data_IF_201600922815
#
_entry.id   IF_201600922815
#
_cell.length_a   1.000
_cell.length_b   1.000
_cell.length_c   1.000
_cell.angle_alpha   90.00
_cell.angle_beta   90.00
_cell.angle_gamma   90.00
#
_symmetry.space_group_name_H-M   'P 1'
#
loop_
_entity.id
_entity.type
_entity.pdbx_description
1 polymer ?
#
# COMPACT_ATOMS: atom_id res chain seq x y z
N UNK A 1 -12.26 -22.89 9.23
CA UNK A 1 -11.31 -22.58 8.40
C UNK A 1 -11.56 -21.60 7.81
N UNK A 2 -10.31 -20.55 7.84
CA UNK A 2 -10.53 -19.55 6.61
C UNK A 2 -9.47 -19.07 6.12
N UNK A 3 -9.82 -17.74 4.79
CA UNK A 3 -8.58 -17.96 4.06
C UNK A 3 -7.43 -17.09 4.94
N UNK A 4 -6.40 -17.65 4.42
CA UNK A 4 -5.00 -17.66 4.28
C UNK A 4 -4.55 -16.40 3.32
N UNK A 5 -3.21 -15.79 4.13
CA UNK A 5 -2.31 -14.94 3.18
C UNK A 5 -2.24 -15.26 1.48
N UNK A 6 -3.16 -14.52 0.38
CA UNK A 6 -3.45 -14.71 -0.59
C UNK A 6 -4.51 -15.56 -1.15
N UNK A 7 -5.60 -16.18 -0.26
CA UNK A 7 -6.43 -16.58 -0.22
C UNK A 7 -7.03 -17.48 -1.72
N UNK A 8 -6.38 -17.86 -2.01
CA UNK A 8 -6.49 -18.65 -3.73
C UNK A 8 -5.98 -18.12 -4.57
N UNK A 9 -5.01 -17.02 -4.62
CA UNK A 9 -4.02 -16.39 -5.38
C UNK A 9 -3.19 -17.06 -5.93
N UNK A 10 -2.61 -17.29 -4.76
CA UNK A 10 -1.16 -18.46 -5.12
C UNK A 10 -1.08 -19.48 -6.11
N UNK A 11 -2.61 -20.53 -5.48
CA UNK A 11 -2.82 -21.59 -6.22
C UNK A 11 -3.45 -21.20 -7.41
N UNK A 12 -4.57 -20.27 -7.72
CA UNK A 12 -4.70 -19.88 -8.94
C UNK A 12 -3.40 -19.28 -10.16
N UNK A 13 -2.35 -18.48 -9.48
CA UNK A 13 -1.10 -18.36 -10.48
C UNK A 13 -0.44 -19.46 -10.44
N UNK A 14 -0.10 -20.25 -9.73
CA UNK A 14 0.78 -21.82 -9.86
C UNK A 14 -0.28 -22.59 -10.97
N UNK A 15 -1.36 -22.89 -11.07
CA UNK A 15 -2.25 -23.18 -12.19
C UNK A 15 -1.83 -22.31 -13.78
N UNK A 16 -2.44 -21.08 -14.09
CA UNK A 16 -2.48 -20.21 -15.03
C UNK A 16 -0.82 -20.53 -14.99
N UNK A 17 0.42 -20.14 -14.47
CA UNK A 17 1.96 -19.77 -14.63
C UNK A 17 2.17 -21.50 -15.19
N UNK A 18 1.79 -22.65 -14.84
CA UNK A 18 2.21 -24.25 -14.85
C UNK A 18 1.29 -24.08 -16.35
N UNK A 19 0.47 -23.66 -16.80
CA UNK A 19 -0.23 -24.17 -18.10
C UNK A 19 0.45 -22.67 -19.43
N UNK A 20 0.85 -21.63 -18.72
CA UNK A 20 2.35 -20.94 -19.63
C UNK A 20 2.93 -21.73 -20.15
N UNK A 21 3.78 -22.38 -19.30
CA UNK A 21 5.11 -23.24 -19.40
C UNK A 21 5.24 -24.60 -20.02
N UNK A 22 3.71 -25.15 -19.96
CA UNK A 22 3.29 -26.16 -20.85
C UNK A 22 3.47 -25.87 -22.26
N UNK A 23 2.54 -24.91 -22.56
CA UNK A 23 2.00 -24.26 -23.94
C UNK A 23 3.15 -23.80 -24.45
N UNK A 24 4.56 -22.57 -23.88
CA UNK A 24 5.18 -22.60 -24.20
C UNK A 24 6.29 -23.92 -24.89
N UNK A 25 6.23 -25.43 -23.82
CA UNK A 25 7.55 -25.45 -24.47
C UNK A 25 6.55 -26.95 -25.64
N UNK A 26 5.14 -27.00 -25.82
CA UNK A 26 4.86 -27.65 -26.80
C UNK A 26 4.85 -26.99 -28.14
N UNK A 27 4.42 -25.85 -27.96
CA UNK A 27 4.29 -24.85 -29.09
C UNK A 27 5.74 -24.33 -29.91
N UNK A 28 7.21 -24.80 -28.69
CA UNK A 28 8.48 -24.54 -28.77
C UNK A 28 8.43 -23.35 -29.14
N UNK A 29 8.09 -21.90 -28.22
CA UNK A 29 8.41 -20.84 -27.88
C UNK A 29 8.87 -20.48 -26.24
N UNK A 30 9.85 -19.59 -26.48
CA UNK A 30 10.14 -19.00 -25.33
C UNK A 30 9.50 -18.56 -24.14
N UNK A 31 9.35 -18.97 -23.11
CA UNK A 31 8.50 -18.68 -21.90
C UNK A 31 8.25 -17.52 -21.51
N UNK A 32 9.35 -16.18 -21.87
CA UNK A 32 9.29 -15.29 -21.31
C UNK A 32 8.81 -14.51 -22.93
N UNK A 33 8.82 -15.11 -24.24
CA UNK A 33 8.22 -14.02 -25.44
C UNK A 33 6.49 -14.94 -25.35
N UNK A 34 6.29 -15.81 -25.29
CA UNK A 34 4.86 -16.06 -24.97
C UNK A 34 4.18 -15.38 -24.07
N UNK A 35 4.68 -14.98 -22.78
CA UNK A 35 4.01 -13.82 -21.84
C UNK A 35 3.82 -12.67 -22.41
N UNK A 36 4.57 -12.32 -23.09
CA UNK A 36 5.07 -10.45 -23.72
C UNK A 36 3.91 -10.60 -24.39
N UNK A 37 3.66 -11.67 -25.06
CA UNK A 37 2.39 -11.96 -26.52
C UNK A 37 0.94 -11.88 -25.89
N UNK A 38 1.00 -12.16 -24.70
CA UNK A 38 -0.29 -11.72 -23.68
C UNK A 38 -0.41 -11.05 -23.11
N UNK A 39 0.46 -10.22 -22.82
CA UNK A 39 0.19 -8.92 -21.75
C UNK A 39 -0.82 -8.06 -22.36
N UNK A 40 -1.27 -7.24 -21.42
CA UNK A 40 -2.28 -5.98 -22.12
C UNK A 40 -1.30 -4.93 -22.22
N UNK A 41 -1.60 -4.07 -23.18
CA UNK A 41 -0.72 -2.85 -23.61
C UNK A 41 -1.35 -1.57 -23.21
N UNK A 42 -2.89 -1.82 -23.41
CA UNK A 42 -3.50 -0.50 -23.65
C UNK A 42 -4.44 -0.49 -21.94
N UNK A 43 -4.41 0.89 -21.17
CA UNK A 43 -5.04 1.00 -20.24
C UNK A 43 -6.07 2.40 -20.24
N UNK A 44 -7.01 2.51 -19.47
CA UNK A 44 -7.57 1.30 -18.95
C UNK A 44 -8.61 -0.14 -19.66
N UNK A 45 -7.83 -1.46 -19.39
CA UNK A 45 -8.32 -2.20 -19.66
C UNK A 45 -9.49 -3.03 -19.10
N UNK A 46 -10.80 -3.27 -19.40
CA UNK A 46 -11.90 -3.56 -18.83
C UNK A 46 -11.63 -5.42 -19.11
N UNK A 47 -11.68 -6.23 -17.96
CA UNK A 47 -11.89 -7.75 -18.27
C UNK A 47 -12.87 -7.58 -18.41
N UNK A 48 -13.02 -9.09 -18.85
CA UNK A 48 -14.11 -10.15 -19.34
C UNK A 48 -15.35 -10.26 -17.97
N UNK A 49 -14.48 -9.80 -16.62
CA UNK A 49 -15.27 -10.09 -15.29
C UNK A 49 -15.52 -8.48 -14.88
N UNK A 50 -15.81 -8.26 -13.67
CA UNK A 50 -15.99 -7.28 -12.83
C UNK A 50 -14.96 -6.20 -13.00
N UNK A 51 -13.69 -6.89 -12.57
CA UNK A 51 -12.31 -6.20 -12.78
C UNK A 51 -11.86 -5.19 -13.93
N UNK A 52 -11.69 -3.48 -13.67
CA UNK A 52 -10.84 -2.80 -14.71
C UNK A 52 -9.23 -2.74 -13.75
N UNK A 53 -8.46 -2.88 -15.19
CA UNK A 53 -7.17 -2.68 -14.73
C UNK A 53 -6.68 -1.31 -15.25
N UNK A 54 -5.88 -0.27 -14.35
CA UNK A 54 -6.03 0.91 -14.55
C UNK A 54 -4.48 1.65 -15.21
N UNK A 55 -4.20 0.55 -14.68
CA UNK A 55 -2.21 1.53 -15.62
C UNK A 55 -1.28 0.20 -15.58
N UNK A 56 -0.38 0.66 -16.27
CA UNK A 56 0.56 -0.59 -16.10
C UNK A 56 1.73 -0.87 -16.84
N UNK A 57 2.70 -0.97 -17.25
CA UNK A 57 3.91 -1.50 -17.39
C UNK A 57 4.37 -2.56 -17.89
N UNK A 58 3.59 -4.04 -18.04
CA UNK A 58 4.01 -5.19 -18.11
C UNK A 58 5.36 -5.93 -18.27
N UNK A 59 5.49 -5.24 -19.87
CA UNK A 59 6.77 -5.82 -20.55
C UNK A 59 8.22 -5.06 -20.09
N UNK A 60 7.85 -3.91 -19.18
CA UNK A 60 9.12 -3.36 -18.26
C UNK A 60 9.88 -4.20 -17.54
N UNK A 61 8.60 -4.07 -16.71
CA UNK A 61 8.48 -5.14 -15.20
C UNK A 61 9.43 -6.86 -15.42
N UNK A 62 8.91 -7.66 -16.82
CA UNK A 62 9.86 -8.56 -16.83
C UNK A 62 10.74 -8.52 -18.01
N UNK A 63 10.78 -7.46 -18.44
CA UNK A 63 12.44 -6.86 -19.37
C UNK A 63 13.38 -6.67 -17.63
N UNK A 64 13.01 -5.84 -17.30
CA UNK A 64 13.50 -5.24 -15.65
C UNK A 64 14.09 -7.01 -14.92
N UNK A 65 13.04 -7.96 -15.21
CA UNK A 65 13.38 -9.19 -14.38
C UNK A 65 14.48 -9.89 -14.81
N UNK A 66 14.22 -9.89 -16.04
CA UNK A 66 15.13 -10.80 -17.12
C UNK A 66 16.52 -10.58 -17.11
N UNK A 67 16.62 -9.08 -17.35
CA UNK A 67 17.88 -8.54 -16.99
C UNK A 67 18.67 -8.90 -16.12
N UNK A 68 18.16 -8.56 -14.89
CA UNK A 68 18.35 -8.93 -13.29
C UNK A 68 18.76 -10.32 -12.88
N UNK A 69 18.38 -11.24 -13.79
CA UNK A 69 18.85 -12.58 -13.63
C UNK A 69 19.77 -13.23 -14.87
N UNK A 70 20.10 -12.16 -15.57
CA UNK A 70 20.96 -12.06 -17.17
C UNK A 70 20.03 -14.00 -17.72
N UNK A 71 18.57 -13.74 -18.39
CA UNK A 71 18.09 -14.34 -19.20
C UNK A 71 18.61 -14.99 -20.15
N UNK A 72 19.34 -14.10 -21.11
CA UNK A 72 19.51 -14.50 -21.90
C UNK A 72 20.93 -15.46 -21.92
N UNK A 73 21.28 -15.27 -20.90
CA UNK A 73 23.13 -16.14 -20.39
C UNK A 73 22.46 -17.10 -20.13
N UNK A 74 21.15 -17.82 -19.99
CA UNK A 74 20.99 -18.89 -19.41
C UNK A 74 21.24 -20.37 -19.76
N UNK A 75 20.82 -20.17 -20.66
CA UNK A 75 22.04 -21.11 -21.93
C UNK A 75 23.00 -21.70 -22.12
N UNK A 76 23.96 -20.56 -22.13
CA UNK A 76 25.44 -21.05 -21.45
C UNK A 76 25.41 -21.80 -19.86
N UNK A 77 25.00 -20.52 -18.77
CA UNK A 77 25.21 -21.27 -17.29
C UNK A 77 24.22 -22.84 -17.82
N UNK A 78 23.43 -23.36 -18.32
CA UNK A 78 23.12 -24.65 -18.31
C UNK A 78 23.68 -25.67 -19.05
N UNK A 79 24.59 -25.56 -20.08
CA UNK A 79 25.32 -26.26 -20.48
C UNK A 79 26.95 -26.51 -19.62
N UNK A 80 27.38 -26.00 -18.98
CA UNK A 80 28.25 -25.51 -17.63
C UNK A 80 28.17 -26.17 -16.96
N UNK A 81 26.68 -26.20 -16.33
CA UNK A 81 25.80 -27.25 -15.21
C UNK A 81 26.40 -28.11 -15.43
N UNK A 82 25.80 -28.88 -16.72
CA UNK A 82 26.04 -30.29 -17.78
C UNK A 82 26.90 -31.07 -17.41
N UNK A 83 28.13 -30.28 -18.05
CA UNK A 83 29.42 -30.36 -17.74
C UNK A 83 30.22 -30.85 -16.48
N UNK A 84 29.49 -30.19 -15.65
CA UNK A 84 30.06 -30.18 -14.11
C UNK A 84 29.20 -31.43 -13.62
N UNK A 85 28.34 -32.44 -14.20
CA UNK A 85 27.28 -33.04 -13.52
C UNK A 85 26.17 -33.03 -12.77
N UNK A 86 26.01 -31.32 -13.35
CA UNK A 86 24.67 -31.33 -12.29
C UNK A 86 23.74 -30.46 -13.22
N UNK A 87 22.63 -30.02 -12.91
CA UNK A 87 21.08 -30.07 -13.19
C UNK A 87 21.13 -28.53 -12.96
N UNK A 88 20.60 -27.05 -14.02
CA UNK A 88 20.55 -25.85 -13.63
C UNK A 88 18.58 -25.65 -14.59
N UNK A 89 18.04 -25.21 -13.68
CA UNK A 89 16.79 -24.58 -13.94
C UNK A 89 16.47 -22.90 -13.91
N UNK A 90 15.78 -22.33 -14.86
CA UNK A 90 15.06 -21.18 -14.58
C UNK A 90 13.35 -21.41 -14.58
N UNK A 91 12.77 -20.01 -13.81
CA UNK A 91 11.71 -20.29 -14.06
C UNK A 91 11.26 -18.97 -14.56
N UNK A 92 9.73 -18.74 -14.94
CA UNK A 92 9.61 -17.25 -14.73
C UNK A 92 7.73 -17.47 -14.01
N UNK A 93 7.85 -16.06 -13.77
CA UNK A 93 6.14 -16.36 -12.65
C UNK A 93 5.79 -15.00 -12.82
N UNK A 94 4.60 -14.79 -13.66
CA UNK A 94 3.92 -13.19 -13.80
C UNK A 94 2.84 -13.43 -13.06
N UNK A 95 2.25 -12.38 -12.37
CA UNK A 95 1.13 -12.41 -11.66
C UNK A 95 0.58 -10.72 -12.00
N UNK A 96 -0.56 -10.25 -11.30
CA UNK A 96 -1.22 -9.03 -11.07
C UNK A 96 -2.38 -9.29 -9.66
N UNK A 97 -1.74 -8.29 -9.13
CA UNK A 97 -2.46 -7.87 -7.53
C UNK A 97 -3.40 -7.05 -7.58
N UNK A 98 -4.68 -7.28 -7.06
CA UNK A 98 -5.69 -6.14 -6.69
C UNK A 98 -5.82 -5.73 -5.60
N UNK A 99 -5.73 -4.31 -5.72
CA UNK A 99 -5.40 -3.81 -4.28
C UNK A 99 -6.27 -3.00 -3.72
N UNK A 100 -6.94 -3.02 -2.63
CA UNK A 100 -8.16 -1.93 -2.20
C UNK A 100 -9.04 -2.65 -2.06
N UNK A 101 -9.48 -3.60 -3.00
CA UNK A 101 -10.75 -3.79 -2.95
C UNK A 101 -12.22 -2.99 -2.77
N UNK A 102 -11.92 -1.96 -3.26
CA UNK A 102 -12.82 -1.06 -2.81
C UNK A 102 -13.83 -0.30 -4.60
N UNK A 103 -14.63 0.14 -4.85
CA UNK A 103 -15.63 0.69 -2.89
C UNK A 103 -16.39 -0.87 -2.81
N UNK A 104 -16.99 0.00 -1.68
CA UNK A 104 -18.30 -1.14 -0.94
C UNK A 104 -19.23 -1.69 -2.03
N UNK A 105 -19.36 -0.58 -2.65
CA UNK A 105 -20.75 -0.89 -4.33
C UNK A 105 -20.30 -1.88 -5.00
N UNK A 106 -19.24 -2.04 -5.30
CA UNK A 106 -19.07 -2.92 -6.59
C UNK A 106 -18.19 -4.28 -5.67
N UNK A 107 -17.72 -4.38 -4.29
CA UNK A 107 -17.46 -5.88 -3.57
C UNK A 107 -18.82 -6.26 -3.32
N UNK A 108 -19.64 -5.21 -2.81
CA UNK A 108 -21.58 -5.86 -2.68
C UNK A 108 -21.67 -6.10 -3.80
N UNK A 109 -21.67 -6.11 -5.30
CA UNK A 109 -21.65 -6.86 -6.25
C UNK A 109 -21.71 -8.01 -6.15
N UNK A 110 -20.24 -8.73 -6.04
CA UNK A 110 -19.47 -9.76 -5.81
C UNK A 110 -19.90 -10.54 -4.53
N UNK A 111 -21.15 -10.03 -4.36
CA UNK A 111 -21.43 -11.15 -3.29
C UNK A 111 -21.37 -10.67 -1.49
N UNK A 112 -20.64 -9.77 -1.84
CA UNK A 112 -20.03 -9.28 0.18
C UNK A 112 -21.09 -9.02 0.98
N UNK A 113 -21.47 -9.49 1.98
CA UNK A 113 -23.10 -8.63 3.07
C UNK A 113 -22.72 -7.44 3.38
N UNK A 114 -21.52 -7.11 3.21
CA UNK A 114 -21.01 -5.51 3.89
C UNK A 114 -20.01 -4.65 3.17
N UNK A 115 -20.26 -3.66 3.56
CA UNK A 115 -19.42 -2.62 2.78
C UNK A 115 -17.88 -2.89 3.48
N UNK A 116 -16.90 -2.65 2.95
CA UNK A 116 -15.66 -2.97 3.22
C UNK A 116 -14.77 -1.38 2.99
N UNK A 117 -15.71 -1.27 4.23
CA UNK A 117 -14.48 0.58 4.49
C UNK A 117 -13.34 0.21 6.10
N UNK A 118 -12.88 1.53 6.52
CA UNK A 118 -12.52 1.52 7.39
C UNK A 118 -12.27 2.38 7.81
N UNK A 119 -12.04 2.56 9.47
CA UNK A 119 -12.19 3.95 9.96
C UNK A 119 -11.02 4.68 10.64
N UNK A 120 -10.63 5.41 10.79
CA UNK A 120 -9.33 6.33 11.45
C UNK A 120 -9.67 7.62 12.15
N UNK A 121 -9.37 7.50 13.71
CA UNK A 121 -9.37 8.69 14.43
C UNK A 121 -7.81 8.88 14.70
N UNK A 122 -8.34 10.13 15.12
CA UNK A 122 -6.56 11.25 15.20
C UNK A 122 -6.70 12.03 16.53
N UNK A 123 -6.01 11.79 17.47
CA UNK A 123 -6.09 12.34 18.47
C UNK A 123 -4.74 13.50 19.14
N UNK A 124 -4.37 14.42 18.64
CA UNK A 124 -3.65 15.26 19.30
C UNK A 124 -3.53 15.79 20.36
N UNK A 125 -2.62 15.54 21.18
CA UNK A 125 -2.06 16.19 22.75
C UNK A 125 -1.75 17.36 22.57
N UNK A 126 -2.01 18.05 24.01
CA UNK A 126 -1.36 18.99 23.87
C UNK A 126 0.08 19.17 24.76
N UNK A 127 0.50 18.22 24.96
CA UNK A 127 2.17 18.10 24.47
C UNK A 127 2.87 17.65 23.49
N UNK A 128 2.24 17.44 22.21
CA UNK A 128 2.24 17.47 20.99
C UNK A 128 2.93 16.17 20.26
N UNK A 129 2.68 15.49 20.87
CA UNK A 129 1.84 13.67 20.08
C UNK A 129 0.49 13.45 20.00
N UNK A 130 0.82 12.72 19.08
CA UNK A 130 -0.70 12.27 17.77
C UNK A 130 -0.58 10.60 18.04
N UNK A 131 -1.38 10.27 18.39
CA UNK A 131 -2.05 8.93 18.20
C UNK A 131 -3.08 9.28 17.39
N UNK A 132 -2.99 8.27 16.31
CA UNK A 132 -3.52 7.28 15.16
C UNK A 132 -4.19 6.10 15.41
N UNK A 133 -5.41 6.03 15.98
CA UNK A 133 -6.42 4.64 15.77
C UNK A 133 -6.78 3.97 14.77
N UNK A 134 -6.69 2.70 14.03
CA UNK A 134 -6.96 2.50 12.97
C UNK A 134 -7.52 0.94 12.84
N UNK A 135 -8.66 0.26 12.19
CA UNK A 135 -8.75 -0.39 12.19
C UNK A 135 -7.80 -1.80 11.36
N UNK A 136 -7.28 -0.85 10.65
CA UNK A 136 -5.96 -1.76 10.09
C UNK A 136 -4.95 -2.44 10.70
N UNK A 137 -5.35 -3.41 11.03
CA UNK A 137 -3.88 -4.35 11.78
C UNK A 137 -2.77 -4.50 10.98
N UNK A 138 -1.43 -4.27 11.83
CA UNK A 138 -0.48 -4.71 11.45
C UNK A 138 -0.49 -6.17 11.06
N UNK A 139 0.16 -6.83 10.13
CA UNK A 139 0.78 -9.00 10.73
C UNK A 139 2.63 -8.45 10.08
N UNK A 140 3.06 -7.58 10.96
CA UNK A 140 4.62 -7.40 10.15
C UNK A 140 4.94 -6.63 8.90
N UNK A 141 4.10 -5.52 8.23
CA UNK A 141 3.87 -5.05 6.72
C UNK A 141 4.29 -3.60 6.93
N UNK A 142 4.41 -3.10 8.28
CA UNK A 142 5.46 -2.00 8.95
C UNK A 142 3.82 -0.65 8.73
N UNK A 143 2.85 -0.81 9.18
CA UNK A 143 2.17 -0.09 8.93
C UNK A 143 2.25 1.16 9.98
N UNK A 144 2.71 0.87 12.01
CA UNK A 144 2.99 1.42 12.36
C UNK A 144 3.90 2.65 11.56
N UNK A 145 4.75 2.29 10.74
CA UNK A 145 6.15 3.26 10.63
C UNK A 145 5.02 3.76 8.86
N UNK A 146 4.51 3.12 8.41
CA UNK A 146 4.12 4.00 7.24
C UNK A 146 3.17 4.62 7.20
N UNK A 147 2.38 4.33 8.38
CA UNK A 147 1.60 4.98 9.04
C UNK A 147 1.78 6.64 9.72
N UNK A 148 2.49 6.32 10.57
CA UNK A 148 3.39 7.28 10.97
C UNK A 148 3.75 8.80 10.19
N UNK A 149 4.86 8.01 9.07
CA UNK A 149 4.88 8.70 7.64
C UNK A 149 4.25 9.49 7.19
N UNK A 150 3.17 8.88 6.96
CA UNK A 150 1.70 9.98 6.12
C UNK A 150 1.27 10.96 6.52
N UNK A 151 1.16 10.96 8.11
CA UNK A 151 0.96 11.81 9.56
C UNK A 151 1.90 12.72 9.58
N UNK A 152 3.15 12.57 10.05
CA UNK A 152 4.35 13.34 9.93
C UNK A 152 4.71 13.98 9.17
N UNK A 153 4.75 13.24 7.56
CA UNK A 153 4.70 14.64 6.65
C UNK A 153 3.58 15.67 6.16
N UNK A 154 2.18 14.72 6.45
CA UNK A 154 0.47 16.01 6.62
C UNK A 154 1.52 17.37 7.50
N UNK A 155 1.45 16.80 8.79
CA UNK A 155 1.18 17.47 10.32
C UNK A 155 2.72 18.17 9.97
N UNK A 156 3.82 17.89 9.70
CA UNK A 156 4.67 18.38 9.49
C UNK A 156 5.36 18.19 11.20
N UNK A 157 5.24 16.97 11.57
CA UNK A 157 5.53 16.77 13.00
C UNK A 157 6.54 15.71 12.65
N UNK A 158 7.41 15.27 13.97
CA UNK A 158 8.52 14.15 14.39
C UNK A 158 8.31 12.99 14.11
N UNK A 159 7.89 11.89 13.26
CA UNK A 159 7.61 10.47 13.26
C UNK A 159 8.04 9.75 14.75
N UNK A 160 8.70 10.48 15.38
CA UNK A 160 8.73 10.15 17.17
C UNK A 160 7.42 10.50 18.14
N UNK A 161 6.70 11.18 17.33
CA UNK A 161 5.86 11.78 18.60
C UNK A 161 4.49 11.02 17.75
N UNK A 162 4.55 10.14 16.99
CA UNK A 162 2.87 9.56 16.17
C UNK A 162 3.20 8.31 16.54
N UNK A 163 2.14 7.81 17.12
CA UNK A 163 1.87 6.38 17.74
C UNK A 163 0.65 6.38 17.06
N UNK A 164 0.92 4.86 16.29
CA UNK A 164 -0.02 3.84 15.72
C UNK A 164 -0.56 2.77 16.62
N UNK A 165 -2.08 3.08 16.81
CA UNK A 165 -2.57 2.26 17.84
C UNK A 165 -4.01 1.12 16.79
N UNK A 166 -3.90 -0.15 16.68
CA UNK A 166 -4.60 -0.91 16.18
C UNK A 166 -4.91 -2.39 16.61
N UNK A 167 -5.65 -2.92 16.34
CA UNK A 167 -5.96 -4.36 16.74
C UNK A 167 -6.01 -4.60 18.63
N UNK A 168 -7.07 -3.44 18.52
CA UNK A 168 -7.35 -2.96 20.09
C UNK A 168 -8.62 -2.56 20.27
N UNK A 169 -9.74 -3.49 20.38
CA UNK A 169 -11.26 -3.61 20.08
C UNK A 169 -11.76 -2.67 21.31
N UNK A 170 -11.15 -2.45 22.57
CA UNK A 170 -11.22 -1.30 22.84
C UNK A 170 -11.21 0.41 23.10
N UNK A 171 -10.59 -0.05 21.98
CA UNK A 171 -9.82 1.95 21.41
C UNK A 171 -10.19 1.74 20.37
N UNK A 172 -10.30 0.95 19.28
CA UNK A 172 -10.54 1.53 17.98
C UNK A 172 -11.72 0.91 17.86
N UNK A 173 -12.79 1.75 17.04
CA UNK A 173 -13.92 2.34 16.73
C UNK A 173 -14.76 0.98 16.01
N UNK A 174 -14.00 1.06 15.28
CA UNK A 174 -14.29 -0.21 13.92
C UNK A 174 -12.95 -0.55 13.09
N UNK A 175 -12.85 -1.38 12.46
CA UNK A 175 -12.22 -1.76 11.45
C UNK A 175 -12.72 -3.92 10.74
N UNK A 176 -12.22 -3.28 9.54
CA UNK A 176 -12.36 -4.90 8.74
C UNK A 176 -10.93 -5.12 8.48
N UNK A 177 -9.76 -4.79 9.13
CA UNK A 177 -8.56 -5.65 9.26
C UNK A 177 -7.94 -5.73 7.60
N UNK A 178 -6.19 -6.22 7.92
CA UNK A 178 -5.61 -6.12 6.73
C UNK A 178 -6.06 -7.53 5.69
N UNK A 179 -6.20 -6.97 4.58
CA UNK A 179 -6.31 -8.31 3.59
C UNK A 179 -6.64 -7.44 2.21
N UNK A 180 -6.26 -8.04 1.07
CA UNK A 180 -7.00 -7.72 0.19
C UNK A 180 -5.84 -6.53 -0.77
N UNK A 181 -4.64 -6.25 -0.12
CA UNK A 181 -4.02 -5.10 -0.09
C UNK A 181 -4.92 -4.15 0.00
N UNK A 182 -5.47 -3.63 0.82
CA UNK A 182 -6.43 -2.37 0.96
C UNK A 182 -5.92 -1.81 1.94
N UNK A 183 -4.80 -1.71 3.23
CA UNK A 183 -4.77 -1.06 4.02
C UNK A 183 -3.83 0.29 3.62
N UNK A 184 -3.55 0.45 2.81
CA UNK A 184 -3.34 1.91 2.12
C UNK A 184 -4.09 2.45 1.30
N UNK A 185 -4.35 1.41 0.16
CA UNK A 185 -5.66 2.60 0.22
C UNK A 185 -7.10 2.83 0.26
N UNK A 186 -7.57 1.70 1.46
CA UNK A 186 -8.68 2.09 1.99
C UNK A 186 -8.42 2.87 3.93
N UNK A 187 -7.71 1.99 4.46
CA UNK A 187 -7.11 2.31 5.72
C UNK A 187 -6.41 3.68 5.80
N UNK A 188 -5.31 3.74 5.11
CA UNK A 188 -4.26 5.27 4.78
C UNK A 188 -5.37 6.01 4.00
N UNK A 189 -6.82 6.45 3.79
CA UNK A 189 -7.11 6.98 3.01
C UNK A 189 -8.35 7.65 3.73
N UNK A 190 -8.52 6.62 5.23
CA UNK A 190 -9.54 7.15 6.43
C UNK A 190 -8.21 7.92 7.04
N UNK A 191 -7.19 7.49 7.72
CA UNK A 191 -6.35 8.42 8.39
C UNK A 191 -6.30 9.82 7.36
N UNK A 192 -6.16 10.01 6.57
CA UNK A 192 -5.95 11.23 5.28
C UNK A 192 -7.50 11.57 5.52
N UNK A 193 -8.11 11.55 5.48
CA UNK A 193 -9.74 12.18 5.93
C UNK A 193 -9.88 12.68 7.27
N UNK A 194 -9.24 11.80 8.75
CA UNK A 194 -8.72 12.24 9.61
C UNK A 194 -8.16 13.37 9.86
N UNK A 195 -6.88 13.53 9.37
CA UNK A 195 -5.97 14.44 9.40
C UNK A 195 -6.63 15.53 8.41
N UNK A 196 -7.19 15.35 7.12
CA UNK A 196 -8.51 17.09 6.98
C UNK A 196 -9.31 17.26 7.78
N UNK A 197 -9.90 16.71 8.83
CA UNK A 197 -10.45 17.40 10.13
C UNK A 197 -9.67 17.87 10.80
N UNK A 198 -8.78 17.28 11.43
CA UNK A 198 -7.86 17.97 12.58
C UNK A 198 -7.20 19.38 11.70
N UNK A 199 -6.73 19.20 10.42
CA UNK A 199 -6.13 20.17 10.09
C UNK A 199 -6.88 21.41 9.54
N UNK A 200 -8.38 21.44 9.07
CA UNK A 200 -9.65 22.67 9.28
C UNK A 200 -10.01 22.72 11.12
N UNK A 201 -9.73 22.14 11.11
CA UNK A 201 -10.32 22.48 12.92
C UNK A 201 -9.08 23.26 13.53
N UNK A 202 -8.02 22.98 13.61
CA UNK A 202 -6.59 23.66 13.74
C UNK A 202 -6.43 24.97 13.35
N UNK A 203 -6.66 24.95 12.01
CA UNK A 203 -6.51 26.37 11.28
C UNK A 203 -7.71 26.93 11.22
N UNK A 204 -8.76 26.59 12.23
CA UNK A 204 -9.67 27.78 12.56
C UNK A 204 -9.33 28.27 13.89
N UNK A 205 -8.75 27.57 14.84
CA UNK A 205 -8.47 27.80 16.37
C UNK A 205 -6.68 28.59 15.89
N UNK A 206 -5.88 28.43 14.92
CA UNK A 206 -4.61 29.37 15.06
C UNK A 206 -5.21 30.34 14.30
N UNK A 207 -6.38 30.52 13.26
CA UNK A 207 -6.49 31.82 13.17
C UNK A 207 -7.14 33.03 13.77
N UNK A 208 -8.08 32.23 14.49
CA UNK A 208 -8.70 32.98 16.08
C UNK A 208 -7.13 33.58 16.94
N UNK A 209 -6.35 32.58 17.16
CA UNK A 209 -5.20 33.24 17.94
C UNK A 209 -4.31 34.12 17.41
N UNK A 210 -4.24 33.77 16.07
CA UNK A 210 -3.09 35.03 15.31
C UNK A 210 -4.24 36.04 14.92
N UNK A 211 -5.50 36.29 14.87
CA UNK A 211 -5.91 37.30 14.59
C UNK A 211 -6.03 37.35 12.98
N UNK A 212 -6.33 36.29 12.66
CA UNK A 212 -5.99 36.31 10.82
C UNK A 212 -7.27 35.08 9.98
N UNK A 213 -7.57 36.06 9.00
CA UNK A 213 -8.42 34.78 8.50
C UNK A 213 -8.06 33.44 8.29
N UNK A 214 -8.97 32.13 8.22
CA UNK A 214 -8.47 31.29 8.01
C UNK A 214 -7.88 30.84 6.31
N UNK A 215 -8.22 31.29 5.66
CA UNK A 215 -7.73 31.41 4.31
C UNK A 215 -6.62 31.95 4.07
N UNK A 216 -5.84 32.38 5.53
CA UNK A 216 -4.65 32.95 5.10
C UNK A 216 -3.59 31.76 6.05
N UNK A 217 -4.04 31.10 6.96
CA UNK A 217 -3.31 30.20 7.55
C UNK A 217 -2.42 28.89 6.43
N UNK A 218 -1.26 28.99 6.67
CA UNK A 218 -0.39 27.63 6.10
C UNK A 218 -0.03 26.84 6.91
N UNK A 219 0.17 25.71 7.04
CA UNK A 219 0.77 24.91 7.50
C UNK A 219 2.24 24.23 7.40
N UNK A 220 3.23 24.70 7.70
CA UNK A 220 4.49 24.76 7.47
C UNK A 220 5.37 24.09 8.88
N UNK A 221 6.03 22.80 8.50
CA UNK A 221 6.79 22.21 9.60
C UNK A 221 6.25 22.05 10.70
N UNK A 222 4.97 21.57 10.93
CA UNK A 222 4.59 21.32 11.86
C UNK A 222 3.90 23.06 12.96
N UNK A 223 4.38 24.09 11.55
CA UNK A 223 3.56 25.28 12.51
C UNK A 223 2.72 26.08 11.56
N UNK A 224 1.74 26.53 12.23
CA UNK A 224 0.79 27.12 11.47
C UNK A 224 1.25 28.89 11.41
N UNK A 225 1.03 29.30 10.03
CA UNK A 225 1.38 30.86 10.11
C UNK A 225 0.40 31.56 9.05
N UNK A 226 0.81 32.88 9.22
CA UNK A 226 -0.20 33.63 8.31
C UNK A 226 0.92 33.94 7.59
N UNK A 227 0.39 33.41 6.67
CA UNK A 227 0.67 34.05 5.26
C UNK A 227 1.35 35.51 4.98
N UNK A 228 2.54 35.62 4.38
CA UNK A 228 3.20 36.78 4.39
C UNK A 228 3.67 37.24 5.36
N UNK A 229 3.69 36.98 6.65
CA UNK A 229 4.01 37.37 7.93
C UNK A 229 5.22 36.42 8.67
N UNK A 230 5.55 36.76 10.09
CA UNK A 230 6.50 35.98 10.83
C UNK A 230 5.49 35.67 12.12
N UNK A 231 4.02 35.60 11.93
CA UNK A 231 3.50 35.58 13.03
C UNK A 231 3.24 33.83 12.98
N UNK A 232 3.52 32.91 13.83
CA UNK A 232 2.91 31.97 13.84
C UNK A 232 2.62 30.74 15.27
N UNK A 233 2.26 29.75 15.36
CA UNK A 233 1.89 28.92 16.21
C UNK A 233 2.23 27.18 15.71
N UNK A 234 3.16 26.74 16.91
CA UNK A 234 3.15 25.48 17.12
C UNK A 234 2.00 24.50 17.04
N UNK A 235 2.09 23.35 16.22
CA UNK A 235 0.79 22.57 16.59
C UNK A 235 0.04 21.87 18.35
N UNK A 236 0.86 22.14 19.50
CA UNK A 236 0.92 22.03 20.63
C UNK A 236 0.50 22.55 21.47
N UNK A 237 0.34 24.05 20.88
CA UNK A 237 -0.31 25.80 21.36
C UNK A 237 -1.60 25.73 20.96
N UNK A 238 -1.55 25.18 19.70
CA UNK A 238 -2.97 24.98 19.05
C UNK A 238 -4.33 24.33 19.96
N UNK A 239 -3.16 23.11 20.07
CA UNK A 239 -4.21 21.62 20.60
C UNK A 239 -4.07 22.12 22.35
N UNK A 240 -3.26 22.82 23.10
CA UNK A 240 -3.90 23.89 24.01
C UNK A 240 -4.69 24.37 24.54
N UNK A 241 -4.90 25.37 23.31
CA UNK A 241 -5.54 26.96 23.24
C UNK A 241 -7.38 25.95 22.94
N UNK A 242 -7.15 24.88 22.29
CA UNK A 242 -7.99 23.93 22.24
C UNK A 242 -9.27 23.64 23.62
N UNK A 243 -8.22 23.03 24.50
CA UNK A 243 -8.95 22.63 25.66
C UNK A 243 -8.91 23.85 26.58
N UNK A 244 -8.21 24.63 26.39
CA UNK A 244 -8.36 25.99 27.57
C UNK A 244 -9.81 27.02 27.06
N UNK A 245 -10.45 26.33 26.01
CA UNK A 245 -11.44 27.30 25.59
C UNK A 245 -11.34 28.08 24.76
N UNK A 246 -10.33 28.66 24.04
CA UNK A 246 -9.92 29.13 23.12
C UNK A 246 -11.40 28.44 22.00
N UNK A 247 -12.48 28.87 21.50
CA UNK A 247 -13.47 29.21 20.82
C UNK A 247 -13.74 29.40 20.04
N UNK A 248 -13.59 29.21 18.41
CA UNK A 248 -14.21 30.26 17.64
C UNK A 248 -15.39 30.18 17.62
N UNK A 249 -16.86 30.77 17.77
CA UNK A 249 -17.82 31.12 17.74
C UNK A 249 -18.27 29.03 17.54
N UNK A 250 -19.32 28.84 18.20
CA UNK A 250 -20.40 27.94 18.41
C UNK A 250 -20.44 26.73 17.56
N UNK A 251 -20.05 25.99 17.50
CA UNK A 251 -20.24 24.51 16.54
C UNK A 251 -19.02 23.63 16.49
N UNK A 252 -17.83 23.98 16.64
CA UNK A 252 -16.61 23.44 17.32
C UNK A 252 -16.52 22.28 18.63
N UNK A 253 -16.99 21.14 18.89
CA UNK A 253 -16.62 20.95 19.93
C UNK A 253 -15.16 20.33 20.58
N UNK A 254 -14.87 20.04 21.79
CA UNK A 254 -13.50 19.76 22.14
C UNK A 254 -13.01 18.61 21.61
N UNK A 255 -13.82 17.77 21.27
CA UNK A 255 -12.96 16.81 20.60
C UNK A 255 -12.97 16.94 18.73
N UNK A 256 -11.69 16.32 18.45
CA UNK A 256 -11.66 16.08 17.34
C UNK A 256 -11.90 14.49 16.80
N UNK A 257 -13.05 13.57 16.95
CA UNK A 257 -13.41 12.58 16.75
C UNK A 257 -13.59 12.82 15.07
N UNK A 258 -12.87 12.15 14.06
CA UNK A 258 -13.56 11.97 13.05
C UNK A 258 -14.30 10.61 12.62
N UNK A 259 -15.58 11.14 13.36
CA UNK A 259 -16.29 10.32 12.98
C UNK A 259 -17.02 10.59 11.72
N UNK A 260 -16.40 9.78 10.85
CA UNK A 260 -16.73 9.38 9.39
C UNK A 260 -16.45 8.30 8.74
N UNK A 261 -17.07 7.35 8.69
CA UNK A 261 -16.68 5.70 7.58
C UNK A 261 -16.65 6.84 6.43
N UNK A 262 -15.65 6.27 5.78
CA UNK A 262 -15.12 7.08 4.27
C UNK A 262 -15.34 5.76 3.66
N UNK A 263 -16.26 5.82 2.34
CA UNK A 263 -16.46 4.70 1.24
C UNK A 263 -15.55 5.64 0.56
N UNK A 264 -14.18 4.27 0.05
CA UNK A 264 -13.63 4.97 -0.84
C UNK A 264 -14.43 4.99 -2.66
N UNK A 265 -14.00 5.89 -3.32
CA UNK A 265 -15.09 5.48 -4.31
C UNK A 265 -14.44 5.09 -5.48
N UNK A 266 -12.56 4.88 -5.47
CA UNK A 266 -12.11 4.87 -6.57
C UNK A 266 -11.44 3.44 -6.63
N UNK A 267 -11.22 2.69 -7.48
CA UNK A 267 -10.41 1.26 -7.77
C UNK A 267 -9.38 1.18 -8.19
N UNK A 268 -8.49 1.60 -7.12
CA UNK A 268 -7.14 1.39 -7.75
C UNK A 268 -6.58 0.29 -7.98
N UNK A 269 -6.00 -0.45 -8.88
CA UNK A 269 -5.46 -1.92 -8.51
C UNK A 269 -4.40 -1.37 -9.33
N UNK A 270 -3.47 -1.14 -8.30
CA UNK A 270 -1.80 -1.44 -8.63
C UNK A 270 -0.93 -2.87 -7.79
N UNK A 271 -0.66 -3.58 -8.82
CA UNK A 271 0.87 -4.06 -8.54
C UNK A 271 0.64 -5.84 -9.19
N UNK A 272 2.47 -5.55 -9.53
CA UNK A 272 2.38 -6.00 -10.20
C UNK A 272 3.92 -7.21 -9.65
N UNK A 273 3.95 -8.62 -10.04
CA UNK A 273 5.05 -9.02 -8.99
C UNK A 273 5.59 -10.48 -10.23
N UNK A 274 6.71 -9.73 -10.73
CA UNK A 274 7.51 -10.86 -12.30
C UNK A 274 8.18 -11.93 -10.66
N UNK A 275 8.68 -13.24 -10.87
CA UNK A 275 9.55 -13.89 -9.85
C UNK A 275 9.97 -15.28 -11.09
N UNK A 276 11.24 -14.55 -10.94
CA UNK A 276 12.38 -15.46 -11.93
C UNK A 276 12.97 -16.37 -10.75
N UNK A 277 12.50 -17.56 -10.53
CA UNK A 277 13.32 -18.88 -9.56
C UNK A 277 13.80 -20.00 -10.23
N UNK A 278 15.17 -19.85 -10.26
CA UNK A 278 16.31 -20.82 -10.66
C UNK A 278 16.14 -22.29 -10.27
N UNK A 279 15.91 -23.46 -10.04
CA UNK A 279 15.53 -24.88 -9.56
C UNK A 279 16.11 -25.49 -10.15
N UNK A 280 16.61 -26.71 -9.72
CA UNK A 280 17.16 -27.91 -10.84
C UNK A 280 17.04 -29.20 -9.96
N UNK A 281 16.51 -29.89 -10.20
CA UNK A 281 16.78 -31.37 -9.35
C UNK A 281 16.61 -32.80 -10.30
N UNK A 282 17.48 -33.65 -9.65
CA UNK A 282 17.47 -34.84 -9.75
C UNK A 282 17.04 -35.60 -8.73
N UNK A 283 16.13 -36.77 -8.63
CA UNK A 283 15.31 -37.23 -7.93
C UNK A 283 15.72 -37.56 -6.66
N UNK A 284 16.86 -37.15 -5.55
CA UNK A 284 17.00 -37.48 -4.61
C UNK A 284 18.46 -36.83 -4.44
N UNK A 285 18.59 -35.54 -4.73
CA UNK A 285 19.61 -34.63 -4.33
C UNK A 285 18.64 -32.88 -3.65
N UNK A 286 19.36 -32.67 -2.84
CA UNK A 286 19.18 -31.13 -2.09
C UNK A 286 19.21 -29.89 -3.45
N UNK A 287 17.73 -29.21 -3.94
CA UNK A 287 17.70 -28.28 -4.48
C UNK A 287 18.58 -27.05 -3.94
N UNK A 288 18.77 -26.46 -4.70
CA UNK A 288 19.92 -24.97 -3.97
C UNK A 288 19.28 -23.98 -4.63
N UNK A 289 18.41 -23.10 -4.08
CA UNK A 289 17.88 -21.74 -4.69
C UNK A 289 19.04 -20.90 -4.89
N UNK A 290 19.61 -20.70 -5.97
CA UNK A 290 20.86 -19.68 -6.15
C UNK A 290 20.28 -18.52 -6.11
N UNK A 291 19.68 -17.96 -6.78
CA UNK A 291 19.11 -16.75 -7.00
C UNK A 291 17.57 -16.58 -7.37
N UNK A 292 16.75 -15.45 -6.59
CA UNK A 292 15.78 -15.51 -6.71
C UNK A 292 15.54 -13.75 -7.43
N UNK A 293 15.00 -13.19 -8.25
CA UNK A 293 15.01 -11.70 -8.86
C UNK A 293 13.31 -11.29 -8.71
N UNK A 294 13.03 -10.14 -8.44
CA UNK A 294 11.86 -9.82 -8.55
C UNK A 294 11.85 -8.36 -9.20
N UNK A 295 10.89 -8.37 -9.77
CA UNK A 295 10.56 -6.70 -10.58
C UNK A 295 8.86 -6.22 -10.18
N UNK A 296 8.82 -5.66 -9.59
CA UNK A 296 6.97 -5.37 -8.90
C UNK A 296 6.87 -3.35 -9.35
N UNK A 297 5.84 -3.83 -9.88
CA UNK A 297 5.43 -2.26 -10.12
C UNK A 297 4.51 -1.58 -8.86
N UNK A 298 5.19 -0.93 -8.37
CA UNK A 298 3.90 -0.40 -7.04
C UNK A 298 3.44 0.84 -7.03
N UNK A 299 4.02 1.50 -8.12
CA UNK A 299 3.45 3.16 -8.22
C UNK A 299 4.46 3.76 -7.57
N UNK A 300 3.82 4.58 -6.73
CA UNK A 300 4.48 5.57 -5.98
C UNK A 300 5.10 4.62 -4.37
N UNK A 301 5.70 4.63 -4.18
CA UNK A 301 6.19 3.59 -2.74
C UNK A 301 6.40 4.74 -1.40
N UNK A 302 5.16 4.62 -0.32
CA UNK A 302 5.66 5.53 1.05
C UNK A 302 6.74 5.35 1.74
N UNK A 303 7.11 4.07 1.72
CA UNK A 303 8.92 3.71 2.15
C UNK A 303 9.87 2.74 0.96
N UNK A 304 10.59 3.01 0.55
CA UNK A 304 11.22 2.05 -0.57
C UNK A 304 12.20 1.69 0.68
N UNK A 305 12.62 1.71 1.66
CA UNK A 305 13.45 0.43 2.61
C UNK A 305 12.54 -0.38 2.96
N UNK A 306 11.34 -0.12 3.37
CA UNK A 306 10.43 -1.60 3.55
C UNK A 306 10.54 -2.27 3.09
N UNK A 307 9.96 -2.18 1.19
CA UNK A 307 10.39 -2.67 0.18
C UNK A 307 10.89 -3.94 -0.26
N UNK A 308 12.37 -2.83 0.36
CA UNK A 308 13.89 -3.27 0.15
C UNK A 308 13.89 -4.76 0.90
N UNK A 309 13.69 -4.42 1.93
CA UNK A 309 13.47 -5.61 3.23
C UNK A 309 12.47 -6.78 3.35
N UNK A 310 12.00 -6.76 2.29
CA UNK A 310 10.68 -7.61 1.46
C UNK A 310 11.34 -8.52 0.67
N UNK A 311 12.27 -7.99 -0.09
CA UNK A 311 13.46 -8.79 -0.87
C UNK A 311 13.81 -9.94 -0.21
N UNK A 312 13.69 -10.89 0.09
CA UNK A 312 13.92 -12.46 0.63
C UNK A 312 13.75 -13.32 -0.69
#
# INVERSE_FOLDING_TARGET
>A
VDAYRGAGRPEASYLVERMMETAARQLKVDPAELRKKNFITQFPHQTPVIMAYDAGDFHASIDAAMKAIDYAGFGARKAKAKSEGKLRGIGLSCHIEACGIAPSKAVGSLGAGVGLWESAEIRVNPVGTIEVLTGSHSHGQSHETTFAQLVSERLGVPISQVSIIHGDTDKVQFGMGTYGSRSLAVGGTAIVKAMEKVEAKAKKIAAHLLEASEGDIVIENGEFKVAGTDKSLALPMVALACLHGAQPARGNGARTEGDRVLRSHQLHIPCRCLHLRTRGRPRYRKDHLRQLRRADDFGRLINPMIXEKGRI
#
